data_IF_200412372663
#
_entry.id   IF_200412372663
#
_cell.length_a   1.000
_cell.length_b   1.000
_cell.length_c   1.000
_cell.angle_alpha   90.00
_cell.angle_beta   90.00
_cell.angle_gamma   90.00
#
_symmetry.space_group_name_H-M   'P 1'
#
loop_
_entity.id
_entity.type
_entity.pdbx_description
1 polymer ?
#
# COMPACT_ATOMS: atom_id res chain seq x y z
N UNK A 1 -3.49 2.84 22.55
CA UNK A 1 -4.93 2.70 21.88
C UNK A 1 -4.52 1.88 20.77
N UNK A 2 -5.36 0.67 21.10
CA UNK A 2 -5.64 -0.07 19.58
C UNK A 2 -6.65 0.55 18.39
N UNK A 3 -6.22 0.63 16.92
CA UNK A 3 -6.67 1.28 16.23
C UNK A 3 -7.85 0.78 15.68
N UNK A 4 -8.55 1.17 14.86
CA UNK A 4 -9.56 0.22 14.32
C UNK A 4 -9.21 0.71 12.89
N UNK A 5 -8.79 0.34 11.82
CA UNK A 5 -8.40 0.48 10.38
C UNK A 5 -10.05 1.11 9.49
N UNK A 6 -10.91 0.38 10.19
CA UNK A 6 -12.38 0.46 9.30
C UNK A 6 -12.78 1.95 9.39
N UNK A 7 -12.84 2.36 10.63
CA UNK A 7 -12.64 3.99 10.95
C UNK A 7 -12.16 5.06 9.70
N UNK A 8 -10.75 4.73 9.87
CA UNK A 8 -9.98 5.29 8.58
C UNK A 8 -9.97 5.27 7.58
N UNK A 9 -11.07 3.98 6.82
CA UNK A 9 -11.39 3.31 5.50
C UNK A 9 -12.79 4.26 5.14
N UNK A 10 -13.57 4.24 6.28
CA UNK A 10 -14.10 4.70 6.53
C UNK A 10 -15.26 6.54 6.11
N UNK A 11 -13.46 7.05 6.40
CA UNK A 11 -13.69 8.33 6.08
C UNK A 11 -13.29 8.81 4.65
N UNK A 12 -12.38 7.77 4.28
CA UNK A 12 -11.97 8.09 2.56
C UNK A 12 -12.98 7.80 1.87
N UNK A 13 -13.96 6.33 2.41
CA UNK A 13 -14.91 5.91 1.47
C UNK A 13 -15.59 7.13 1.22
N UNK A 14 -16.26 7.67 2.33
CA UNK A 14 -17.03 9.35 2.09
C UNK A 14 -16.71 10.28 1.13
N UNK A 15 -15.07 10.51 1.62
CA UNK A 15 -14.63 11.46 0.37
C UNK A 15 -14.67 10.82 -1.16
N UNK A 16 -14.80 10.07 -1.55
CA UNK A 16 -14.27 9.10 -2.68
C UNK A 16 -16.40 8.88 -3.10
N UNK A 17 -17.15 8.41 -2.25
CA UNK A 17 -18.09 8.83 -2.73
C UNK A 17 -18.95 10.25 -3.25
N UNK A 18 -18.27 11.32 -2.55
CA UNK A 18 -18.70 12.40 -2.98
C UNK A 18 -18.04 12.87 -4.45
N UNK A 19 -17.01 12.59 -4.71
CA UNK A 19 -16.17 12.59 -5.79
C UNK A 19 -16.51 11.91 -6.85
N UNK A 20 -17.11 10.83 -6.71
CA UNK A 20 -17.77 9.59 -7.61
C UNK A 20 -18.70 10.18 -8.32
N UNK A 21 -20.09 10.71 -7.09
CA UNK A 21 -21.16 11.38 -7.48
C UNK A 21 -20.70 12.57 -8.07
N UNK A 22 -20.03 13.53 -8.39
CA UNK A 22 -19.50 14.77 -9.34
C UNK A 22 -18.93 13.80 -10.63
N UNK A 23 -18.72 12.54 -11.12
CA UNK A 23 -19.00 12.31 -12.39
C UNK A 23 -20.07 11.91 -13.19
N UNK A 24 -19.66 11.91 -14.68
CA UNK A 24 -21.09 11.69 -15.51
C UNK A 24 -20.80 10.55 -16.26
N UNK A 25 -20.26 9.69 -15.25
CA UNK A 25 -20.37 7.82 -15.68
C UNK A 25 -19.89 7.45 -14.64
N UNK A 26 -20.20 6.67 -14.65
CA UNK A 26 -20.23 5.15 -14.06
C UNK A 26 -18.98 4.52 -14.09
N UNK A 27 -17.92 4.42 -12.65
CA UNK A 27 -16.47 3.79 -13.17
C UNK A 27 -16.72 2.33 -13.09
N UNK A 28 -15.65 1.50 -13.84
CA UNK A 28 -15.85 -0.05 -13.46
C UNK A 28 -14.37 -0.20 -13.21
N UNK A 29 -14.34 -1.17 -12.48
CA UNK A 29 -12.82 -1.62 -11.93
C UNK A 29 -13.16 -3.23 -12.16
N UNK A 30 -12.22 -3.93 -13.12
CA UNK A 30 -11.73 -5.41 -13.38
C UNK A 30 -10.89 -5.93 -12.42
N UNK A 31 -11.19 -6.75 -11.46
CA UNK A 31 -10.12 -7.77 -10.80
C UNK A 31 -9.71 -8.78 -11.66
N UNK A 32 -8.65 -9.90 -11.35
CA UNK A 32 -8.11 -10.78 -12.25
C UNK A 32 -7.17 -11.43 -10.76
N UNK A 33 -8.38 -12.52 -11.01
CA UNK A 33 -7.80 -13.95 -10.06
C UNK A 33 -7.03 -15.08 -10.64
N UNK A 34 -6.43 -15.48 -10.51
CA UNK A 34 -5.69 -17.05 -10.53
C UNK A 34 -5.21 -18.12 -9.93
N UNK A 35 -6.16 -19.01 -9.93
CA UNK A 35 -5.41 -20.43 -8.78
C UNK A 35 -6.77 -20.04 -7.58
N UNK A 36 -6.70 -20.98 -6.84
CA UNK A 36 -7.15 -21.08 -5.80
C UNK A 36 -6.66 -20.61 -4.14
N UNK A 37 -6.10 -19.57 -4.59
CA UNK A 37 -4.93 -19.21 -3.05
C UNK A 37 -6.04 -18.21 -2.61
N UNK A 38 -6.60 -18.69 -1.09
CA UNK A 38 -7.45 -18.32 -0.04
C UNK A 38 -7.20 -16.69 0.28
N UNK A 39 -6.23 -16.01 0.73
CA UNK A 39 -6.13 -14.56 0.52
C UNK A 39 -6.39 -14.00 -0.82
N UNK A 40 -5.98 -14.36 -2.07
CA UNK A 40 -6.26 -13.45 -2.73
C UNK A 40 -7.94 -13.31 -2.90
N UNK A 41 -8.28 -14.69 -3.36
CA UNK A 41 -9.93 -14.73 -3.15
C UNK A 41 -10.65 -13.78 -1.34
N UNK A 42 -10.22 -14.03 -1.11
CA UNK A 42 -10.83 -13.02 0.16
C UNK A 42 -10.75 -11.67 0.55
N UNK A 43 -9.60 -11.23 -0.47
CA UNK A 43 -9.10 -9.50 -0.72
C UNK A 43 -9.69 -9.14 -1.75
N UNK A 44 -10.50 -10.19 -3.06
CA UNK A 44 -11.04 -10.00 -4.36
C UNK A 44 -12.61 -9.91 -3.52
N UNK A 45 -13.04 -10.36 -2.59
CA UNK A 45 -14.27 -10.34 -2.44
C UNK A 45 -14.45 -8.50 -1.29
N UNK A 46 -13.69 -8.60 -0.63
CA UNK A 46 -13.27 -7.17 -0.07
C UNK A 46 -13.51 -6.05 -0.98
N UNK A 47 -12.57 -6.16 -2.13
CA UNK A 47 -12.94 -5.25 -3.49
C UNK A 47 -13.70 -4.94 -3.85
N UNK A 48 -15.04 -6.15 -4.09
CA UNK A 48 -16.36 -6.12 -4.69
C UNK A 48 -17.06 -5.23 -3.80
N UNK A 49 -16.76 -5.54 -2.57
CA UNK A 49 -17.81 -5.49 -1.53
C UNK A 49 -17.54 -3.28 -1.15
N UNK A 50 -16.19 -2.70 -1.18
CA UNK A 50 -15.95 -2.01 -1.69
C UNK A 50 -16.39 -0.99 -2.95
N UNK A 51 -16.21 -1.69 -3.59
CA UNK A 51 -16.61 -1.36 -5.08
C UNK A 51 -18.31 -1.18 -4.99
N UNK A 52 -18.47 -2.18 -4.67
CA UNK A 52 -20.54 -1.49 -4.70
C UNK A 52 -20.64 -0.56 -3.92
N UNK A 53 -20.23 -0.44 -2.68
CA UNK A 53 -20.71 0.48 -1.65
C UNK A 53 -20.09 1.60 -2.20
N UNK A 54 -19.42 1.81 -2.91
CA UNK A 54 -19.06 3.14 -3.74
C UNK A 54 -19.75 3.30 -5.21
N UNK A 55 -20.54 2.81 -5.47
CA UNK A 55 -21.28 2.73 -6.69
C UNK A 55 -20.26 2.55 -7.96
N UNK A 56 -19.45 1.54 -8.14
CA UNK A 56 -18.63 1.37 -8.70
C UNK A 56 -19.02 -0.31 -9.36
N UNK A 57 -18.70 -0.27 -10.80
CA UNK A 57 -18.97 -1.21 -11.70
C UNK A 57 -17.60 -2.29 -11.02
N UNK A 58 -17.82 -3.77 -10.82
CA UNK A 58 -16.84 -4.65 -10.24
C UNK A 58 -17.10 -5.83 -11.00
N UNK A 59 -16.32 -6.26 -12.19
CA UNK A 59 -16.08 -7.60 -12.48
C UNK A 59 -15.35 -8.03 -12.42
N UNK A 60 -15.09 -9.38 -11.55
CA UNK A 60 -13.65 -10.42 -11.17
C UNK A 60 -13.77 -11.69 -12.24
N UNK A 61 -12.66 -11.47 -13.11
CA UNK A 61 -12.11 -12.29 -14.14
C UNK A 61 -11.59 -13.93 -13.36
N UNK A 62 -11.71 -14.68 -13.29
CA UNK A 62 -11.45 -15.38 -12.85
C UNK A 62 -10.69 -16.26 -14.40
N UNK A 63 -9.20 -16.62 -14.61
CA UNK A 63 -8.82 -16.91 -15.41
C UNK A 63 -7.63 -17.54 -15.13
N UNK A 64 -7.12 -19.00 -16.16
CA UNK A 64 -5.67 -19.82 -15.95
C UNK A 64 -5.16 -19.06 -16.23
N UNK A 65 -4.42 -19.13 -15.27
CA UNK A 65 -2.00 -17.92 -14.81
C UNK A 65 -2.25 -17.89 -16.31
N UNK A 66 -1.57 -19.03 -17.66
CA UNK A 66 -1.51 -18.41 -18.93
C UNK A 66 -2.44 -17.49 -19.84
N UNK A 67 -3.71 -17.32 -18.93
CA UNK A 67 -4.62 -16.68 -20.33
C UNK A 67 -4.58 -14.93 -19.33
N UNK A 68 -3.94 -14.82 -18.22
CA UNK A 68 -3.61 -13.97 -17.79
C UNK A 68 -3.37 -12.58 -18.61
N UNK A 69 -1.91 -12.49 -18.87
CA UNK A 69 -1.61 -11.09 -19.68
C UNK A 69 -2.77 -11.31 -21.12
N UNK A 70 -3.27 -12.02 -21.48
CA UNK A 70 -4.48 -11.91 -22.89
C UNK A 70 -5.64 -10.91 -22.08
N UNK A 71 -6.01 -11.99 -21.12
CA UNK A 71 -7.03 -11.16 -19.74
C UNK A 71 -7.29 -9.66 -20.28
N UNK A 72 -5.81 -9.27 -19.50
CA UNK A 72 -5.14 -8.09 -19.01
C UNK A 72 -5.43 -7.13 -19.75
N UNK A 73 -4.80 -7.23 -20.97
CA UNK A 73 -4.25 -6.73 -22.46
C UNK A 73 -6.18 -6.81 -22.96
N UNK A 74 -6.97 -7.44 -22.85
CA UNK A 74 -7.99 -7.10 -23.57
C UNK A 74 -9.05 -5.88 -22.85
N UNK A 75 -8.84 -5.86 -21.25
CA UNK A 75 -9.27 -4.67 -20.38
C UNK A 75 -8.17 -3.72 -20.59
N UNK A 76 -7.19 -3.66 -20.92
CA UNK A 76 -6.39 -2.28 -20.75
C UNK A 76 -7.10 -1.51 -22.49
N UNK A 77 -7.45 -2.64 -23.52
CA UNK A 77 -8.07 -2.35 -24.56
C UNK A 77 -9.29 -1.43 -24.38
N UNK A 78 -10.23 -2.15 -23.40
CA UNK A 78 -11.64 -1.96 -22.79
C UNK A 78 -11.77 -0.10 -22.72
N UNK A 79 -12.23 0.56 -23.46
CA UNK A 79 -12.99 2.03 -22.71
C UNK A 79 -13.85 1.89 -21.70
N UNK A 80 -14.93 1.23 -21.35
CA UNK A 80 -15.48 0.48 -20.35
C UNK A 80 -14.71 0.49 -18.98
N UNK A 81 -13.47 0.13 -19.15
CA UNK A 81 -12.93 -0.53 -17.86
C UNK A 81 -11.87 0.91 -17.36
N UNK A 82 -12.39 1.37 -16.13
CA UNK A 82 -11.42 2.25 -15.77
C UNK A 82 -10.56 1.99 -14.62
N UNK A 83 -10.02 0.88 -14.21
CA UNK A 83 -9.75 0.45 -13.19
C UNK A 83 -8.93 -1.03 -13.39
N UNK A 84 -7.64 -1.30 -13.31
CA UNK A 84 -7.18 -3.38 -12.80
C UNK A 84 -6.55 -3.44 -11.88
N UNK A 85 -7.02 -4.54 -11.67
CA UNK A 85 -6.47 -5.50 -10.37
C UNK A 85 -6.15 -6.48 -10.36
N UNK A 86 -4.56 -7.05 -10.09
CA UNK A 86 -4.01 -8.03 -10.29
C UNK A 86 -4.41 -8.66 -8.44
N UNK A 87 -5.05 -9.57 -8.43
CA UNK A 87 -4.22 -10.19 -7.26
C UNK A 87 -3.65 -11.47 -6.67
N UNK A 88 -2.36 -10.51 -6.51
CA UNK A 88 -0.72 -11.36 -6.66
C UNK A 88 -0.62 -12.32 -4.79
N UNK A 89 0.36 -13.64 -5.08
CA UNK A 89 1.14 -13.88 -6.32
C UNK A 89 0.01 -14.53 -7.09
N UNK A 90 0.74 -14.85 -8.38
CA UNK A 90 -0.11 -15.45 -9.91
C UNK A 90 0.93 -16.55 -9.94
N UNK A 91 2.09 -16.38 -9.91
CA UNK A 91 3.13 -17.08 -10.60
C UNK A 91 4.42 -17.41 -9.06
N UNK A 92 4.83 -16.04 -8.26
CA UNK A 92 5.41 -16.29 -7.12
C UNK A 92 6.87 -16.19 -7.53
N UNK A 93 7.33 -15.24 -8.77
CA UNK A 93 8.20 -15.16 -9.68
C UNK A 93 8.50 -14.35 -10.47
N UNK A 94 9.85 -14.06 -10.95
CA UNK A 94 9.26 -13.16 -12.21
C UNK A 94 8.38 -12.48 -13.52
N UNK A 95 7.70 -13.24 -13.34
CA UNK A 95 6.50 -13.37 -14.48
C UNK A 95 5.50 -12.35 -13.67
N UNK A 96 5.54 -12.34 -12.21
CA UNK A 96 5.05 -11.47 -11.81
C UNK A 96 5.27 -9.96 -11.57
N UNK A 97 6.22 -9.65 -11.81
CA UNK A 97 6.87 -8.43 -12.08
C UNK A 97 6.45 -7.99 -13.74
N UNK A 98 6.76 -8.85 -14.53
CA UNK A 98 6.39 -8.43 -16.08
C UNK A 98 4.63 -8.62 -15.99
N UNK A 99 3.73 -9.29 -15.50
CA UNK A 99 2.13 -8.96 -15.66
C UNK A 99 1.88 -7.52 -15.01
N UNK A 100 2.81 -6.95 -14.07
CA UNK A 100 2.64 -5.54 -13.16
C UNK A 100 2.64 -4.67 -14.33
N UNK A 101 3.58 -4.70 -15.42
CA UNK A 101 3.61 -3.81 -16.59
C UNK A 101 3.10 -3.97 -17.59
N UNK A 102 2.21 -5.53 -17.87
CA UNK A 102 1.30 -5.38 -18.60
C UNK A 102 0.29 -5.08 -18.60
N UNK A 103 -0.19 -4.53 -17.30
CA UNK A 103 -1.02 -3.23 -16.71
C UNK A 103 -1.62 -1.59 -17.26
N UNK A 104 -1.84 -1.52 -18.16
CA UNK A 104 -1.81 -0.34 -18.45
C UNK A 104 -1.67 0.89 -17.46
N UNK A 105 -1.05 1.59 -16.96
CA UNK A 105 -0.14 2.18 -16.12
C UNK A 105 -1.41 3.45 -15.43
N UNK A 106 -2.36 3.82 -16.76
CA UNK A 106 -3.28 4.76 -16.24
C UNK A 106 -4.61 3.87 -16.13
N UNK A 107 -4.48 2.49 -15.96
CA UNK A 107 -5.90 1.76 -15.22
C UNK A 107 -5.20 1.04 -14.03
N UNK A 108 -3.86 1.23 -13.84
CA UNK A 108 -3.16 0.48 -12.64
C UNK A 108 -3.75 1.32 -11.35
N UNK A 109 -4.76 1.02 -10.48
CA UNK A 109 -5.36 1.04 -9.61
C UNK A 109 -4.52 0.71 -8.25
N UNK A 110 -3.76 -0.26 -8.36
CA UNK A 110 -2.64 -0.50 -6.90
C UNK A 110 -1.65 -0.10 -6.88
N UNK A 111 -1.14 0.71 -7.94
CA UNK A 111 0.64 1.66 -8.64
C UNK A 111 1.57 1.06 -8.08
N UNK A 112 1.32 -0.22 -9.04
CA UNK A 112 2.80 -1.24 -8.86
C UNK A 112 3.00 -1.57 -10.39
N UNK A 113 2.59 -1.15 -11.40
CA UNK A 113 3.61 -0.28 -12.64
C UNK A 113 5.00 0.08 -12.48
N UNK A 114 5.61 -0.24 -13.32
CA UNK A 114 7.07 0.27 -12.87
C UNK A 114 7.07 1.91 -13.64
N UNK A 115 5.93 2.45 -14.20
CA UNK A 115 6.28 3.88 -14.63
C UNK A 115 5.77 4.49 -12.77
N UNK A 116 4.92 4.07 -12.14
CA UNK A 116 4.44 4.55 -10.92
C UNK A 116 5.57 4.06 -10.10
N UNK A 117 6.09 2.99 -9.86
CA UNK A 117 7.51 2.84 -9.21
C UNK A 117 8.22 3.90 -9.49
N UNK A 118 8.86 4.17 -10.59
CA UNK A 118 9.67 5.07 -10.74
C UNK A 118 9.90 6.38 -10.07
N UNK A 119 8.26 7.18 -10.90
CA UNK A 119 7.92 8.05 -9.83
C UNK A 119 7.94 8.19 -8.22
N UNK A 120 7.93 7.05 -7.69
CA UNK A 120 7.99 7.08 -6.45
C UNK A 120 9.76 7.32 -5.96
N UNK A 121 10.42 6.30 -6.54
CA UNK A 121 12.26 6.60 -6.34
C UNK A 121 12.44 8.03 -6.89
N UNK A 122 12.05 7.95 -7.90
CA UNK A 122 12.24 9.49 -8.56
C UNK A 122 11.56 11.00 -7.60
N UNK A 123 11.12 10.44 -6.49
CA UNK A 123 9.96 11.47 -5.44
C UNK A 123 9.90 12.25 -6.56
N UNK A 124 8.56 12.02 -7.55
CA UNK A 124 7.71 12.52 -8.65
C UNK A 124 6.47 13.07 -7.94
N UNK A 125 5.69 13.57 -7.32
CA UNK A 125 4.68 13.15 -6.58
C UNK A 125 3.36 13.50 -7.39
N UNK A 126 3.62 14.65 -8.74
CA UNK A 126 2.58 14.96 -9.67
C UNK A 126 3.52 14.31 -11.12
N UNK A 127 2.43 14.15 -12.00
CA UNK A 127 2.15 13.63 -13.09
C UNK A 127 2.30 14.87 -13.81
N UNK A 128 3.23 15.29 -15.06
CA UNK A 128 3.64 16.44 -16.04
C UNK A 128 2.74 15.92 -17.14
N UNK A 129 2.08 17.19 -17.48
CA UNK A 129 1.74 16.94 -19.38
C UNK A 129 0.24 16.65 -18.84
N UNK A 130 -0.18 17.33 -17.59
CA UNK A 130 -1.86 16.83 -17.32
C UNK A 130 -2.23 18.36 -17.08
N UNK A 131 -3.81 18.57 -17.77
CA UNK A 131 -4.14 20.31 -17.52
C UNK A 131 -4.48 20.36 -15.92
N UNK A 132 -5.15 19.14 -15.34
CA UNK A 132 -5.33 19.22 -14.10
C UNK A 132 -4.34 18.48 -13.60
N UNK A 133 -3.64 19.07 -12.60
CA UNK A 133 -2.31 18.42 -11.73
C UNK A 133 -2.65 17.31 -10.98
N UNK A 134 -2.56 16.09 -11.51
CA UNK A 134 -2.65 14.79 -11.25
C UNK A 134 -1.55 14.27 -10.39
N UNK A 135 -2.02 14.08 -9.35
CA UNK A 135 -1.37 13.15 -8.28
C UNK A 135 -0.54 11.92 -8.81
N UNK A 136 0.38 11.77 -8.87
CA UNK A 136 0.97 10.35 -8.88
C UNK A 136 0.50 9.19 -8.24
N UNK A 137 0.42 7.85 -8.52
CA UNK A 137 -0.13 7.03 -7.77
C UNK A 137 0.85 6.45 -7.67
N UNK A 138 1.18 5.78 -6.18
CA UNK A 138 1.80 5.03 -5.09
C UNK A 138 1.36 3.93 -4.39
N UNK A 139 2.34 2.86 -4.27
CA UNK A 139 1.61 1.21 -4.14
C UNK A 139 0.74 1.40 -2.52
N UNK A 140 -0.65 1.12 -2.96
CA UNK A 140 -1.77 1.14 -2.18
C UNK A 140 -1.46 0.59 -0.61
N UNK A 141 -0.96 -0.37 -0.87
CA UNK A 141 -0.79 -1.19 0.99
C UNK A 141 0.47 0.10 1.42
N UNK A 142 1.40 0.44 0.89
CA UNK A 142 2.60 1.31 1.45
C UNK A 142 1.68 2.56 2.43
N UNK A 143 1.04 3.16 1.15
CA UNK A 143 0.31 4.35 1.52
C UNK A 143 -0.62 4.41 2.09
N UNK A 144 -1.51 3.21 2.28
CA UNK A 144 -2.32 2.74 3.73
C UNK A 144 -1.79 3.11 5.20
N UNK A 145 -0.31 2.22 4.83
CA UNK A 145 0.52 2.58 6.32
C UNK A 145 0.10 4.37 7.08
N UNK A 146 0.65 4.79 6.14
CA UNK A 146 1.13 6.33 6.28
C UNK A 146 -0.68 7.33 6.11
N UNK A 147 -1.66 6.84 5.79
CA UNK A 147 -2.51 7.13 5.99
C UNK A 147 -3.62 6.82 7.25
N UNK A 148 -3.22 5.65 7.75
CA UNK A 148 -3.29 5.31 9.04
C UNK A 148 -2.91 6.19 9.99
N UNK A 149 -1.43 6.15 9.95
CA UNK A 149 -0.46 6.86 10.81
C UNK A 149 -0.98 8.09 10.98
N UNK A 150 -1.31 8.96 9.55
CA UNK A 150 -1.47 10.80 9.89
C UNK A 150 -2.98 10.79 10.60
N UNK A 151 -4.10 9.81 9.65
CA UNK A 151 -5.37 9.97 10.39
C UNK A 151 -5.21 9.86 12.24
N UNK A 152 -3.98 8.73 13.06
CA UNK A 152 -3.82 9.08 14.16
C UNK A 152 -3.12 10.10 14.68
N UNK A 153 -2.70 10.96 14.06
CA UNK A 153 -1.58 12.29 14.47
C UNK A 153 -0.14 11.55 14.54
N UNK A 154 0.23 10.22 14.16
CA UNK A 154 1.34 9.53 14.59
C UNK A 154 2.40 10.27 13.18
N UNK A 155 1.76 10.70 12.32
CA UNK A 155 2.61 11.77 11.03
C UNK A 155 1.71 12.69 10.59
N UNK A 156 3.07 13.47 10.13
CA UNK A 156 2.32 15.29 9.82
C UNK A 156 1.31 15.07 8.72
N UNK A 157 0.58 15.91 8.85
CA UNK A 157 -0.86 15.26 7.60
C UNK A 157 -0.48 16.73 6.72
N UNK A 158 0.75 17.29 6.90
CA UNK A 158 0.90 18.42 5.47
C UNK A 158 2.78 18.85 6.06
N UNK A 159 3.06 19.63 5.04
CA UNK A 159 4.46 19.97 4.58
C UNK A 159 5.32 19.32 4.13
N UNK A 160 6.69 19.92 3.96
CA UNK A 160 7.01 18.66 2.81
C UNK A 160 8.30 17.75 3.66
N UNK A 161 8.36 17.79 4.75
CA UNK A 161 8.61 16.76 5.76
C UNK A 161 7.68 15.91 6.53
N UNK A 162 6.47 15.55 6.53
CA UNK A 162 5.76 15.35 7.55
C UNK A 162 5.92 14.51 8.67
N UNK A 163 7.26 13.26 8.45
CA UNK A 163 7.88 12.66 8.81
C UNK A 163 9.12 12.85 9.82
N UNK A 164 9.55 14.04 9.78
CA UNK A 164 10.94 14.98 10.49
C UNK A 164 11.04 14.67 11.88
N UNK A 165 12.62 14.14 12.02
CA UNK A 165 12.78 13.91 12.83
C UNK A 165 12.14 12.53 14.05
N UNK A 166 11.64 11.90 12.56
CA UNK A 166 10.77 10.47 13.52
C UNK A 166 12.17 9.23 13.07
N UNK A 167 12.02 8.12 13.46
CA UNK A 167 13.15 7.03 13.41
C UNK A 167 12.06 5.82 13.12
N UNK A 168 12.33 5.13 12.47
CA UNK A 168 10.96 4.27 11.86
C UNK A 168 12.24 3.04 11.71
N UNK A 169 11.26 1.70 11.96
CA UNK A 169 11.89 0.14 11.76
C UNK A 169 11.00 -0.21 10.57
N UNK A 170 11.08 -0.97 9.76
CA UNK A 170 10.48 -2.03 9.23
C UNK A 170 11.10 -3.03 8.83
N UNK A 171 10.21 -4.15 9.28
CA UNK A 171 10.30 -5.27 9.29
C UNK A 171 9.94 -6.26 7.93
N UNK A 172 9.92 -6.03 6.63
CA UNK A 172 9.58 -6.24 5.36
C UNK A 172 10.28 -5.48 4.01
N UNK A 173 11.20 -5.78 3.14
CA UNK A 173 11.67 -5.17 2.05
C UNK A 173 11.25 -6.05 0.92
N UNK A 174 9.76 -6.17 0.45
CA UNK A 174 9.07 -6.83 -0.73
C UNK A 174 9.06 -5.32 -1.62
N UNK A 175 9.34 -5.48 -2.47
CA UNK A 175 9.09 -4.63 -4.22
C UNK A 175 7.61 -4.33 -3.81
N UNK A 176 6.34 -4.44 -2.85
CA UNK A 176 5.27 -3.95 -3.31
C UNK A 176 4.71 -3.16 -2.00
N UNK A 177 5.20 -3.72 -1.25
CA UNK A 177 5.33 -2.88 0.21
C UNK A 177 6.13 -1.89 1.06
N UNK A 178 7.25 -3.31 1.59
CA UNK A 178 8.26 -2.59 2.60
C UNK A 178 9.43 -1.70 2.18
N UNK A 179 9.81 -1.85 0.76
CA UNK A 179 10.97 -0.98 -0.26
C UNK A 179 9.84 0.22 -0.63
N UNK A 180 8.73 0.06 -0.90
CA UNK A 180 8.12 1.71 -1.05
C UNK A 180 7.86 2.45 -0.07
N UNK A 181 7.81 1.71 1.15
CA UNK A 181 7.02 2.55 2.21
C UNK A 181 8.07 2.85 2.50
N UNK A 182 9.68 2.23 3.06
CA UNK A 182 10.84 2.70 3.12
C UNK A 182 11.37 4.18 2.57
N UNK A 183 11.36 4.09 1.12
CA UNK A 183 11.68 4.94 0.35
C UNK A 183 9.99 6.25 0.60
N UNK A 184 9.58 5.99 0.30
CA UNK A 184 8.17 7.43 0.82
C UNK A 184 8.67 7.62 2.20
N UNK A 185 8.89 7.10 3.28
CA UNK A 185 8.49 7.70 4.40
C UNK A 185 10.13 8.31 4.71
N UNK A 186 11.26 7.90 4.11
CA UNK A 186 12.64 8.14 3.95
C UNK A 186 12.59 10.45 3.39
N UNK A 187 12.05 10.24 1.90
CA UNK A 187 11.70 11.25 1.62
C UNK A 187 10.91 12.04 2.28
N UNK A 188 10.05 11.85 3.04
CA UNK A 188 9.26 12.60 4.01
C UNK A 188 10.10 12.80 5.22
N UNK A 189 10.96 12.49 5.57
CA UNK A 189 12.04 13.17 6.39
C UNK A 189 12.15 12.11 7.87
N UNK A 190 11.94 10.91 7.86
CA UNK A 190 12.13 9.75 8.85
C UNK A 190 13.61 9.39 8.48
N UNK A 191 13.99 8.97 9.50
CA UNK A 191 15.59 7.52 9.01
C UNK A 191 14.57 6.58 9.33
N UNK A 192 14.70 5.44 8.13
CA UNK A 192 14.11 4.28 8.27
C UNK A 192 15.56 2.76 8.44
N UNK A 193 14.86 1.93 9.39
CA UNK A 193 15.62 0.88 9.67
C UNK A 193 14.91 0.09 8.37
N UNK A 194 15.33 -0.68 7.87
CA UNK A 194 14.86 -1.72 7.04
C UNK A 194 15.40 -3.04 7.31
N UNK A 195 14.70 -4.38 7.50
CA UNK A 195 14.99 -5.86 7.49
C UNK A 195 14.22 -6.49 6.73
N UNK A 196 15.63 -7.36 6.64
CA UNK A 196 15.12 -8.42 5.62
C UNK A 196 16.14 -9.69 5.84
N UNK A 197 15.85 -10.63 5.12
CA UNK A 197 16.82 -11.77 5.39
C UNK A 197 18.36 -11.28 5.00
N UNK A 198 18.32 -10.30 4.00
CA UNK A 198 19.64 -10.19 3.86
C UNK A 198 20.29 -8.74 4.38
N UNK A 199 19.76 -9.16 5.77
CA UNK A 199 20.56 -7.65 6.77
C UNK A 199 19.80 -6.14 6.49
N UNK A 200 20.47 -5.87 7.02
CA UNK A 200 19.45 -4.03 7.71
C UNK A 200 20.00 -2.91 6.76
N UNK A 201 19.23 -2.19 5.99
CA UNK A 201 19.76 -1.20 5.37
C UNK A 201 18.94 -0.06 5.97
N UNK A 202 19.58 1.37 6.30
CA UNK A 202 19.31 2.34 6.66
C UNK A 202 18.87 3.43 5.34
N UNK A 203 17.25 3.92 5.38
CA UNK A 203 16.95 4.65 3.99
C UNK A 203 16.68 6.09 5.27
N UNK A 204 17.43 7.09 4.24
CA UNK A 204 17.57 9.21 4.44
C UNK A 204 17.45 9.40 3.02
N UNK A 205 16.39 10.39 2.86
CA UNK A 205 15.93 11.19 2.15
C UNK A 205 16.11 10.18 0.47
N UNK A 206 15.13 9.08 0.72
CA UNK A 206 14.87 8.11 0.16
C UNK A 206 15.89 7.10 -0.81
N UNK A 207 17.11 7.65 -0.20
CA UNK A 207 18.38 6.77 -0.92
C UNK A 207 18.43 5.55 0.42
N UNK A 208 18.99 4.27 0.50
CA UNK A 208 19.36 3.26 0.66
C UNK A 208 20.98 2.92 1.14
N UNK A 209 21.43 3.03 2.10
CA UNK A 209 22.74 2.72 2.34
C UNK A 209 23.03 1.29 3.54
N UNK A 210 24.03 0.83 3.22
CA UNK A 210 24.30 -0.63 4.30
C UNK A 210 24.37 -0.25 5.90
N UNK A 211 24.06 -0.70 6.80
CA UNK A 211 24.52 -0.64 8.19
C UNK A 211 24.55 -1.62 9.13
N UNK A 212 25.02 -1.76 9.96
CA UNK A 212 25.82 -2.49 11.18
C UNK A 212 24.69 -2.96 11.91
N UNK A 213 23.67 -1.89 11.82
CA UNK A 213 22.50 -1.77 12.98
C UNK A 213 22.18 -2.87 13.54
N UNK A 214 21.98 -2.97 14.77
CA UNK A 214 21.67 -4.59 15.33
C UNK A 214 19.54 -4.41 15.11
N UNK A 215 19.16 -5.55 15.31
CA UNK A 215 17.44 -5.48 15.70
C UNK A 215 17.24 -4.71 17.20
N UNK A 216 18.04 -5.25 17.66
CA UNK A 216 17.65 -4.54 19.20
C UNK A 216 17.51 -3.06 19.23
N UNK A 217 18.92 -2.48 18.75
CA UNK A 217 19.35 -1.09 18.89
C UNK A 217 18.12 0.12 18.04
N UNK A 218 17.81 -1.13 17.09
CA UNK A 218 17.19 -0.22 15.69
C UNK A 218 15.43 -0.37 17.06
N UNK A 219 14.83 -1.06 17.27
CA UNK A 219 13.57 -1.25 18.01
C UNK A 219 13.58 -0.35 19.33
N UNK A 220 14.93 -0.22 19.74
CA UNK A 220 15.02 0.48 21.41
C UNK A 220 14.81 2.10 20.62
N UNK A 221 15.11 2.51 19.49
CA UNK A 221 15.27 3.61 18.96
C UNK A 221 14.06 4.55 18.12
N UNK A 222 13.29 3.93 17.66
CA UNK A 222 12.43 3.64 16.93
C UNK A 222 11.11 4.52 17.46
N UNK A 223 10.70 5.34 16.88
CA UNK A 223 9.03 5.76 17.24
C UNK A 223 8.14 5.24 16.75
N UNK A 224 8.67 4.62 15.72
CA UNK A 224 7.57 3.27 14.83
C UNK A 224 8.30 2.24 14.29
N UNK A 225 7.45 0.85 14.52
CA UNK A 225 7.76 -0.40 14.03
C UNK A 225 6.89 -0.70 13.20
N UNK A 226 7.16 -1.43 12.01
CA UNK A 226 6.19 -1.85 11.28
C UNK A 226 6.71 -2.96 10.82
N UNK A 227 5.86 -3.53 10.55
CA UNK A 227 5.92 -5.60 10.42
C UNK A 227 5.07 -6.04 9.27
N UNK A 228 5.55 -6.75 8.64
CA UNK A 228 4.70 -7.51 7.84
C UNK A 228 5.37 -8.72 6.71
N UNK A 229 6.13 -9.37 7.79
CA UNK A 229 6.39 -10.65 7.32
C UNK A 229 5.48 -11.67 7.83
N UNK A 230 5.76 -12.43 5.93
CA UNK A 230 4.65 -13.63 6.39
C UNK A 230 5.00 -15.43 6.55
N UNK A 231 5.57 -15.15 7.72
CA UNK A 231 6.46 -15.99 8.55
C UNK A 231 6.07 -16.40 9.86
N UNK A 232 5.83 -18.04 10.37
CA UNK A 232 5.44 -17.83 11.28
C UNK A 232 7.10 -18.05 12.26
N UNK A 233 8.33 -18.23 11.74
CA UNK A 233 9.65 -18.42 12.17
C UNK A 233 9.96 -16.50 12.34
N UNK A 234 9.20 -15.75 11.96
CA UNK A 234 9.78 -14.37 12.57
C UNK A 234 9.48 -14.38 13.93
N UNK A 235 10.65 -14.08 14.84
CA UNK A 235 10.97 -13.61 16.20
C UNK A 235 9.81 -12.97 16.71
N UNK A 236 8.79 -12.86 16.79
CA UNK A 236 7.50 -11.63 17.70
C UNK A 236 8.38 -10.89 18.35
N UNK A 237 7.93 -9.51 18.07
CA UNK A 237 8.60 -7.99 19.13
C UNK A 237 7.92 -8.44 19.86
N UNK A 238 8.52 -8.27 21.09
CA UNK A 238 8.11 -7.69 23.10
C UNK A 238 7.95 -6.45 23.09
N UNK A 239 7.82 -6.34 24.33
CA UNK A 239 7.43 -5.17 24.76
C UNK A 239 8.20 -4.29 25.08
N UNK A 240 9.41 -5.33 26.04
CA UNK A 240 10.72 -4.65 26.46
C UNK A 240 11.46 -4.53 25.11
N UNK A 241 11.74 -5.07 24.45
CA UNK A 241 12.19 -4.83 22.51
C UNK A 241 12.04 -3.06 21.91
N UNK A 242 11.03 -2.86 22.42
CA UNK A 242 10.41 -0.93 21.88
C UNK A 242 10.92 0.15 22.91
N UNK A 243 10.87 1.37 22.06
CA UNK A 243 11.11 2.21 22.89
C UNK A 243 10.02 2.56 23.57
N UNK A 244 10.00 3.29 24.54
CA UNK A 244 9.07 4.25 25.18
C UNK A 244 8.36 4.97 24.28
N UNK A 245 6.61 4.35 24.28
CA UNK A 245 5.66 5.20 23.36
C UNK A 245 6.02 4.93 21.97
N UNK A 246 6.41 4.38 21.55
CA UNK A 246 6.44 3.35 20.70
C UNK A 246 5.60 3.13 19.72
N UNK A 247 4.90 3.29 18.35
CA UNK A 247 3.78 3.11 17.60
C UNK A 247 3.90 1.68 16.80
N UNK A 248 3.36 0.95 17.08
CA UNK A 248 3.03 -0.65 16.17
C UNK A 248 1.85 -0.76 14.98
N UNK A 249 2.78 -1.07 13.67
CA UNK A 249 1.73 -1.42 13.48
C UNK A 249 1.99 -2.81 12.30
N UNK A 250 0.89 -3.91 12.30
CA UNK A 250 0.99 -4.72 11.46
C UNK A 250 0.44 -4.97 10.20
N UNK A 251 1.16 -5.50 9.08
CA UNK A 251 0.00 -5.31 7.93
C UNK A 251 0.26 -6.65 7.49
N UNK A 252 1.22 -7.76 7.95
CA UNK A 252 0.71 -8.94 7.70
C UNK A 252 -0.39 -9.59 8.00
N UNK A 253 -0.89 -11.06 7.23
CA UNK A 253 -2.07 -11.67 8.15
C UNK A 253 -1.51 -12.84 9.62
N UNK A 254 -0.18 -12.76 9.38
CA UNK A 254 0.57 -13.40 10.30
C UNK A 254 1.05 -12.26 11.69
N UNK A 255 1.01 -12.78 12.83
CA UNK A 255 1.12 -11.36 13.90
C UNK A 255 2.51 -11.59 14.19
N UNK A 256 2.84 -10.25 13.95
CA UNK A 256 4.40 -10.18 14.30
C UNK A 256 4.96 -9.53 15.41
N UNK A 257 3.57 -9.40 16.68
CA UNK A 257 4.01 -9.13 17.80
C UNK A 257 3.78 -9.77 18.74
N UNK A 258 4.02 -9.47 19.65
CA UNK A 258 3.38 -10.22 21.18
C UNK A 258 2.32 -9.89 21.51
N UNK A 259 1.23 -10.42 22.38
CA UNK A 259 -0.02 -9.70 22.63
C UNK A 259 -0.20 -8.63 23.17
N UNK A 260 0.99 -8.78 24.46
CA UNK A 260 1.49 -7.83 25.15
C UNK A 260 1.58 -6.20 24.67
N UNK A 261 2.13 -6.38 23.31
CA UNK A 261 2.41 -4.97 22.55
C UNK A 261 0.86 -4.46 22.27
N UNK A 262 0.02 -5.12 22.00
CA UNK A 262 -1.34 -4.73 21.50
C UNK A 262 -2.11 -4.17 22.39
N UNK A 263 -1.84 -4.60 23.89
CA UNK A 263 -1.76 -3.67 24.97
C UNK A 263 -1.43 -2.45 25.58
N UNK A 264 -0.01 -2.55 25.41
CA UNK A 264 0.95 -1.53 26.12
C UNK A 264 1.55 -0.68 25.13
N UNK A 265 1.46 -0.59 24.25
CA UNK A 265 2.04 0.14 22.65
C UNK A 265 1.04 1.19 22.91
N UNK A 266 1.87 2.40 22.71
CA UNK A 266 1.10 3.72 22.17
C UNK A 266 0.06 3.58 21.52
N UNK A 267 0.07 3.30 20.47
CA UNK A 267 -1.08 2.87 19.14
C UNK A 267 -0.48 1.78 18.90
N UNK A 268 -1.25 0.49 18.16
CA UNK A 268 -1.41 -0.44 17.73
C UNK A 268 -2.44 -0.75 16.61
N UNK A 269 -1.81 -1.02 15.65
CA UNK A 269 -2.65 -0.75 14.38
C UNK A 269 -2.49 -2.60 13.77
N UNK A 270 -3.36 -3.20 14.36
CA UNK A 270 -3.57 -4.59 13.29
C UNK A 270 -3.75 -5.39 12.23
N UNK A 271 -4.02 -4.23 11.63
CA UNK A 271 -3.89 -4.19 9.87
C UNK A 271 -4.48 -3.36 9.36
N UNK A 272 -3.89 -2.98 7.63
CA UNK A 272 -4.00 -2.06 7.05
C UNK A 272 -5.43 -2.03 5.54
N UNK A 273 -5.41 -3.28 5.63
CA UNK A 273 -6.49 -3.84 4.54
C UNK A 273 -7.73 -3.02 3.68
N UNK A 274 -8.80 -2.54 5.43
CA UNK A 274 -9.62 -1.88 4.53
C UNK A 274 -9.20 -0.20 3.91
N UNK A 275 -8.18 0.43 4.61
CA UNK A 275 -7.35 1.24 3.67
C UNK A 275 -6.92 1.00 2.63
N UNK A 276 -6.26 -0.12 2.29
CA UNK A 276 -5.82 -0.25 1.37
C UNK A 276 -6.44 -0.46 0.11
N UNK A 277 -7.86 -1.06 0.40
CA UNK A 277 -8.65 -1.23 -0.73
C UNK A 277 -9.46 0.56 -0.97
N UNK A 278 -9.65 1.07 0.05
CA UNK A 278 -9.79 2.61 -0.11
C UNK A 278 -9.32 3.41 -1.11
N UNK A 279 -7.77 3.33 -1.01
CA UNK A 279 -6.97 3.70 -1.70
C UNK A 279 -7.01 3.50 -3.14
N UNK A 280 -7.14 1.77 -3.53
CA UNK A 280 -7.50 1.42 -4.53
C UNK A 280 -8.79 2.37 -5.29
N UNK A 281 -9.71 2.35 -4.59
CA UNK A 281 -10.39 3.21 -4.93
C UNK A 281 -10.22 4.41 -5.36
N UNK A 282 -9.82 4.88 -4.07
CA UNK A 282 -9.37 6.52 -4.65
C UNK A 282 -8.70 6.79 -6.00
N UNK A 283 -7.79 5.88 -5.85
CA UNK A 283 -6.96 5.87 -7.25
C UNK A 283 -7.62 5.66 -8.95
N UNK A 284 -8.67 4.85 -8.44
CA UNK A 284 -9.43 4.44 -9.96
C UNK A 284 -10.38 5.78 -10.19
N UNK A 285 -10.64 6.45 -9.13
CA UNK A 285 -11.20 7.83 -9.68
C UNK A 285 -10.13 9.18 -9.89
N UNK A 286 -9.19 8.98 -9.45
CA UNK A 286 -7.58 10.04 -9.71
C UNK A 286 -7.24 10.20 -10.72
N UNK A 287 -7.29 8.66 -11.99
CA UNK A 287 -6.78 7.71 -13.02
C UNK A 287 -7.79 8.74 -13.79
N UNK A 288 -9.60 8.33 -13.49
CA UNK A 288 -10.27 8.18 -14.44
C UNK A 288 -9.87 10.06 -14.65
N UNK A 289 -10.10 11.09 -13.65
CA UNK A 289 -10.07 11.72 -13.95
C UNK A 289 -8.63 12.85 -14.69
N UNK A 290 -7.57 11.90 -14.76
CA UNK A 290 -6.48 12.13 -15.41
C UNK A 290 -6.50 11.97 -16.53
N UNK A 291 -6.94 10.61 -17.05
CA UNK A 291 -6.70 10.12 -18.52
C UNK A 291 -7.97 9.97 -18.98
N UNK A 292 -8.99 10.19 -18.39
CA UNK A 292 -10.38 9.21 -19.30
C UNK A 292 -11.48 10.78 -19.24
N UNK A 293 -11.43 11.54 -17.94
CA UNK A 293 -12.75 12.30 -18.06
C UNK A 293 -12.00 13.66 -19.44
N UNK A 294 -12.87 13.90 -20.62
CA UNK A 294 -13.09 14.93 -21.27
C UNK A 294 -13.39 16.14 -21.02
#
# INVERSE_FOLDING_TARGET
>A
VLVAPTTVAARYRSEIRREIRALDTQLKVVGFLAGDYGPSRTYAEYTRNACEDLGIAYELRYLPRLKLEQGICQANDDPAVHGIMVYYPIFGNEQDRYLKDVVDFRKDIEGLNSFWIRKLYENERLVQGVEQSGKAVVPCTALSVIKILEANGAYGASGTRPAENKTVTIFNRSEVVGRPLAVMMSNDGAKVFSFDEFGPLVYENGRAEETDISRADALKQSDMVITGVPSRAFPKIRYEELAPHAICLNFATIKNFEPEVEEKAELFIPRVGPVTVAMCMRNTVRLYRTYFAR
#
